data_IF_757724696599
#
_entry.id   IF_757724696599
#
_cell.length_a   1.000
_cell.length_b   1.000
_cell.length_c   1.000
_cell.angle_alpha   90.00
_cell.angle_beta   90.00
_cell.angle_gamma   90.00
#
_symmetry.space_group_name_H-M   'P 1'
#
loop_
_entity.id
_entity.type
_entity.pdbx_description
1 polymer ?
#
# COMPACT_ATOMS: atom_id res chain seq x y z
N UNK A 1 -1.11 -8.12 20.15
CA UNK A 1 -0.34 -6.94 19.87
C UNK A 1 -1.18 -4.91 19.87
N UNK A 2 -1.27 -4.54 21.00
CA UNK A 2 -1.80 -3.43 21.40
C UNK A 2 -1.40 -1.95 20.22
N UNK A 3 -1.79 -1.01 20.24
CA UNK A 3 -1.64 -0.22 18.88
C UNK A 3 -0.37 0.27 19.23
N UNK A 4 0.21 0.65 20.39
CA UNK A 4 1.40 1.24 20.95
C UNK A 4 2.33 0.24 20.56
N UNK A 5 2.37 -1.18 20.82
CA UNK A 5 2.91 -2.25 20.62
C UNK A 5 3.29 -2.50 19.15
N UNK A 6 2.19 -1.95 18.33
CA UNK A 6 1.84 -2.29 16.65
C UNK A 6 3.14 -1.13 16.19
N UNK A 7 3.04 0.25 16.43
CA UNK A 7 3.46 1.51 15.97
C UNK A 7 5.12 0.78 16.39
N UNK A 8 5.40 0.85 17.37
CA UNK A 8 6.84 0.40 18.06
C UNK A 8 7.22 -1.43 16.91
N UNK A 9 6.59 -1.96 16.76
CA UNK A 9 7.07 -3.08 15.80
C UNK A 9 6.73 -2.13 14.22
N UNK A 10 6.10 -1.69 13.82
CA UNK A 10 6.24 -0.81 12.50
C UNK A 10 7.34 0.49 12.65
N UNK A 11 7.63 0.98 13.53
CA UNK A 11 8.97 1.85 13.75
C UNK A 11 10.39 0.74 14.04
N UNK A 12 10.73 -0.14 13.84
CA UNK A 12 11.51 -1.09 14.11
C UNK A 12 11.96 -1.84 12.65
N UNK A 13 11.38 -1.76 11.62
CA UNK A 13 11.26 -2.63 10.69
C UNK A 13 12.52 -1.66 9.66
N UNK A 14 13.52 -2.92 9.74
CA UNK A 14 14.88 -1.89 8.46
C UNK A 14 15.05 -3.07 7.51
N UNK A 15 15.87 -2.58 6.83
CA UNK A 15 16.82 -3.60 5.74
C UNK A 15 15.07 -3.95 4.57
N UNK A 16 15.75 -5.88 4.19
CA UNK A 16 14.64 -6.13 3.26
C UNK A 16 12.72 -6.15 3.90
N UNK A 17 13.05 -6.53 5.30
CA UNK A 17 11.52 -6.48 6.18
C UNK A 17 10.52 -5.50 5.89
N UNK A 18 11.52 -4.10 6.12
CA UNK A 18 10.64 -2.53 5.25
C UNK A 18 10.33 -2.55 4.11
N UNK A 19 11.41 -2.88 2.97
CA UNK A 19 10.91 -2.57 1.97
C UNK A 19 9.79 -3.79 1.49
N UNK A 20 9.62 -5.11 2.25
CA UNK A 20 8.66 -6.07 2.40
C UNK A 20 7.04 -5.42 2.88
N UNK A 21 7.41 -5.06 4.11
CA UNK A 21 6.31 -4.04 4.60
C UNK A 21 5.82 -3.43 3.17
N UNK A 22 6.28 -2.25 2.99
CA UNK A 22 5.74 -0.89 2.32
C UNK A 22 5.37 -1.90 1.08
N UNK A 23 5.95 -2.90 0.12
CA UNK A 23 5.43 -3.35 -1.24
C UNK A 23 4.00 -4.30 -0.90
N UNK A 24 3.90 -4.70 0.09
CA UNK A 24 2.69 -5.42 1.16
C UNK A 24 1.41 -4.03 1.31
N UNK A 25 2.03 -3.08 1.83
CA UNK A 25 0.71 -2.30 1.73
C UNK A 25 0.20 -1.47 0.22
N UNK A 26 1.40 -1.48 -0.76
CA UNK A 26 0.82 -0.86 -1.99
C UNK A 26 0.26 -2.35 -2.84
N UNK A 27 1.10 -3.57 -2.74
CA UNK A 27 0.02 -4.39 -3.22
C UNK A 27 -1.30 -4.53 -2.81
N UNK A 28 -1.61 -4.44 -1.49
CA UNK A 28 -2.91 -4.08 -1.07
C UNK A 28 -3.91 -3.24 -1.98
N UNK A 29 -2.89 -2.20 -1.99
CA UNK A 29 -3.96 -0.93 -2.45
C UNK A 29 -3.61 -0.73 -3.89
N UNK A 30 -3.25 -2.07 -4.63
CA UNK A 30 -3.01 -1.98 -6.36
C UNK A 30 -4.35 -1.83 -6.87
N UNK A 31 -5.56 -2.58 -6.39
CA UNK A 31 -6.98 -2.50 -7.26
C UNK A 31 -7.50 -1.32 -7.22
N UNK A 32 -6.89 -0.02 -6.52
CA UNK A 32 -7.69 0.95 -6.41
C UNK A 32 -7.29 2.00 -7.88
N UNK A 33 -5.94 1.55 -7.38
CA UNK A 33 -5.00 2.35 -9.18
C UNK A 33 -5.64 1.96 -10.60
N UNK A 34 -6.24 0.54 -10.39
CA UNK A 34 -6.21 -0.21 -11.71
C UNK A 34 -7.88 0.12 -11.84
N UNK A 35 -8.28 0.22 -10.72
CA UNK A 35 -10.14 0.45 -10.88
C UNK A 35 -10.03 1.82 -11.28
N UNK A 36 -9.20 2.86 -10.88
CA UNK A 36 -9.52 4.33 -11.39
C UNK A 36 -8.80 4.71 -12.86
N UNK A 37 -8.01 3.62 -12.91
CA UNK A 37 -7.44 3.81 -14.30
C UNK A 37 -8.07 3.25 -15.60
N UNK A 38 -8.73 2.48 -15.00
CA UNK A 38 -9.80 1.91 -16.50
C UNK A 38 -11.12 2.95 -16.53
N UNK A 39 -11.15 3.36 -15.37
CA UNK A 39 -12.83 4.36 -15.48
C UNK A 39 -12.56 5.18 -15.72
N UNK A 40 -11.01 6.14 -15.88
CA UNK A 40 -11.05 7.03 -16.75
C UNK A 40 -10.38 6.69 -18.14
N UNK A 41 -10.42 5.59 -18.58
CA UNK A 41 -9.45 5.07 -19.52
C UNK A 41 -8.07 5.01 -19.67
N UNK A 42 -7.47 5.53 -18.96
CA UNK A 42 -6.75 5.35 -18.96
C UNK A 42 -5.43 3.91 -18.88
N UNK A 43 -4.99 3.68 -19.79
CA UNK A 43 -4.26 2.29 -20.51
C UNK A 43 -2.75 1.74 -20.04
N UNK A 44 -2.45 2.19 -18.29
CA UNK A 44 -2.10 2.23 -17.79
C UNK A 44 -1.59 0.90 -16.61
N UNK A 45 -2.82 0.44 -15.92
CA UNK A 45 -2.97 -0.68 -15.00
C UNK A 45 -1.85 -1.87 -15.71
N UNK A 46 -1.57 -1.84 -16.33
CA UNK A 46 -0.88 -3.21 -16.96
C UNK A 46 0.50 -2.82 -16.86
N UNK A 47 1.11 -1.82 -17.14
CA UNK A 47 2.29 -0.89 -16.98
C UNK A 47 2.54 -0.80 -15.56
N UNK A 48 1.63 -0.47 -14.65
CA UNK A 48 1.68 -0.15 -13.57
C UNK A 48 1.65 -1.66 -12.79
N UNK A 49 0.97 -2.52 -13.51
CA UNK A 49 1.29 -4.06 -12.38
C UNK A 49 2.56 -4.68 -12.74
N UNK A 50 3.03 -4.53 -14.08
CA UNK A 50 4.46 -4.56 -13.79
C UNK A 50 5.30 -3.71 -13.52
N UNK A 51 5.32 -2.92 -13.12
CA UNK A 51 6.32 -2.14 -12.25
C UNK A 51 6.30 -2.48 -10.75
N UNK A 52 4.73 -2.51 -10.46
CA UNK A 52 4.98 -3.38 -8.83
C UNK A 52 5.33 -5.06 -8.57
N UNK A 53 5.41 -5.78 -9.75
CA UNK A 53 5.56 -6.72 -9.77
C UNK A 53 7.46 -7.03 -10.03
N UNK A 54 8.50 -6.00 -10.99
CA UNK A 54 9.72 -5.64 -11.22
C UNK A 54 9.78 -5.23 -9.05
N UNK A 55 9.21 -4.47 -8.32
CA UNK A 55 9.81 -3.98 -7.10
C UNK A 55 9.40 -5.00 -6.04
N UNK A 56 8.53 -6.27 -6.31
CA UNK A 56 8.97 -7.58 -5.84
C UNK A 56 9.82 -8.34 -6.26
N UNK A 57 10.35 -8.43 -7.24
CA UNK A 57 11.42 -9.14 -7.85
C UNK A 57 12.45 -8.62 -7.10
N UNK A 58 12.64 -7.26 -7.04
CA UNK A 58 14.14 -6.76 -6.06
C UNK A 58 14.08 -7.10 -4.86
N UNK A 59 13.06 -7.77 -4.18
CA UNK A 59 13.78 -8.52 -2.89
C UNK A 59 14.48 -9.77 -2.70
N UNK A 60 14.10 -10.40 -3.98
CA UNK A 60 15.00 -11.57 -4.21
C UNK A 60 16.27 -11.40 -4.93
N UNK A 61 16.15 -10.32 -5.76
CA UNK A 61 17.46 -9.70 -6.84
C UNK A 61 18.45 -9.15 -6.09
N UNK A 62 19.65 -8.98 -6.32
CA UNK A 62 20.69 -7.84 -6.36
C UNK A 62 20.07 -7.10 -7.48
N UNK A 63 18.88 -6.62 -7.16
CA UNK A 63 18.59 -4.92 -8.24
C UNK A 63 19.88 -4.38 -8.17
N UNK A 64 20.27 -3.92 -9.11
CA UNK A 64 21.13 -2.78 -9.18
C UNK A 64 20.78 -1.48 -8.96
N UNK A 65 21.26 -0.85 -7.95
CA UNK A 65 20.51 0.60 -7.46
C UNK A 65 20.52 1.35 -8.42
N UNK A 66 20.84 1.63 -9.41
CA UNK A 66 21.03 2.37 -10.73
C UNK A 66 19.99 2.04 -11.30
N UNK A 67 18.54 1.24 -11.73
CA UNK A 67 17.73 1.15 -12.16
C UNK A 67 16.88 1.84 -11.18
N UNK A 68 16.77 2.41 -9.67
CA UNK A 68 15.66 3.08 -9.18
C UNK A 68 15.73 4.09 -9.47
N UNK A 69 16.23 4.83 -10.12
CA UNK A 69 15.95 6.35 -10.42
C UNK A 69 14.73 6.16 -11.62
N UNK A 70 14.82 5.26 -12.70
CA UNK A 70 14.61 4.75 -13.78
C UNK A 70 13.08 4.25 -13.61
N UNK A 71 12.99 3.58 -12.66
CA UNK A 71 11.61 3.00 -11.98
C UNK A 71 10.82 4.06 -11.40
N UNK A 72 11.26 5.03 -10.36
CA UNK A 72 10.83 5.93 -9.74
C UNK A 72 10.34 7.07 -11.26
N UNK A 73 11.02 7.74 -12.26
CA UNK A 73 10.59 8.15 -13.05
C UNK A 73 9.20 8.12 -13.72
N UNK A 74 9.56 6.41 -14.00
CA UNK A 74 8.54 5.96 -14.52
C UNK A 74 6.90 5.96 -13.66
N UNK A 75 7.21 5.32 -12.44
CA UNK A 75 6.26 5.81 -11.74
C UNK A 75 5.32 6.99 -11.45
N UNK A 76 6.41 8.24 -11.64
CA UNK A 76 5.74 9.66 -11.93
C UNK A 76 4.86 9.67 -12.96
N UNK A 77 5.44 9.01 -14.36
CA UNK A 77 4.78 9.41 -15.99
C UNK A 77 3.27 8.56 -15.80
N UNK A 78 2.79 7.64 -15.19
CA UNK A 78 2.07 6.55 -14.55
C UNK A 78 1.17 7.14 -13.25
N UNK A 79 1.60 8.19 -12.66
CA UNK A 79 1.16 8.77 -11.64
C UNK A 79 -0.14 9.75 -11.70
N UNK A 80 -1.74 9.47 -11.66
CA UNK A 80 -2.60 10.78 -11.58
C UNK A 80 -1.78 12.12 -10.84
N UNK A 81 -2.68 13.07 -11.58
CA UNK A 81 -2.62 14.53 -10.77
C UNK A 81 -4.23 14.64 -10.13
N UNK A 82 -4.41 14.52 -8.80
CA UNK A 82 -5.26 14.74 -8.11
C UNK A 82 -6.46 15.93 -8.93
N UNK A 83 -5.19 17.42 -9.20
CA UNK A 83 -6.09 18.32 -9.33
C UNK A 83 -7.34 18.45 -11.23
N UNK A 84 -6.56 16.84 -11.38
CA UNK A 84 -7.15 16.74 -13.02
C UNK A 84 -8.52 15.74 -13.31
N UNK A 85 -8.81 15.00 -12.36
CA UNK A 85 -10.04 14.59 -12.36
C UNK A 85 -10.88 14.86 -11.18
N UNK A 86 -12.39 14.67 -11.43
CA UNK A 86 -13.39 15.00 -10.57
C UNK A 86 -13.47 13.91 -9.74
N UNK A 87 -13.30 12.47 -10.00
CA UNK A 87 -13.94 11.49 -9.74
C UNK A 87 -12.95 11.16 -8.30
N UNK A 88 -13.46 11.04 -7.21
CA UNK A 88 -12.87 10.48 -6.26
C UNK A 88 -11.69 9.41 -5.75
N UNK A 89 -11.44 8.51 -6.98
CA UNK A 89 -11.10 7.39 -7.15
C UNK A 89 -9.33 7.96 -7.20
N UNK A 90 -9.39 8.81 -8.06
CA UNK A 90 -8.11 9.31 -8.28
C UNK A 90 -7.35 9.68 -6.52
N UNK A 91 -8.11 9.94 -5.74
CA UNK A 91 -6.88 9.66 -4.24
C UNK A 91 -6.36 8.22 -4.29
N UNK A 92 -7.40 7.42 -3.69
CA UNK A 92 -6.77 6.27 -3.57
C UNK A 92 -6.03 5.70 -4.66
N UNK A 93 -6.17 6.32 -5.68
CA UNK A 93 -5.34 5.53 -6.62
C UNK A 93 -3.78 6.19 -6.83
N UNK A 94 -3.94 7.53 -6.67
CA UNK A 94 -2.30 8.41 -6.13
C UNK A 94 -1.80 7.98 -5.12
N UNK A 95 -2.63 7.78 -3.44
CA UNK A 95 -2.03 6.99 -2.46
C UNK A 95 -1.59 5.47 -2.71
N UNK A 96 -1.57 4.56 -3.83
CA UNK A 96 -1.35 3.61 -4.12
C UNK A 96 -0.21 4.16 -4.55
N UNK A 97 0.25 5.22 -5.59
CA UNK A 97 1.49 5.58 -5.90
C UNK A 97 2.71 5.76 -4.64
N UNK A 98 2.01 6.60 -3.85
CA UNK A 98 3.02 7.50 -2.97
C UNK A 98 3.68 5.95 -1.89
N UNK A 99 2.96 4.99 -1.88
CA UNK A 99 3.15 4.05 -1.08
C UNK A 99 4.44 2.61 -1.63
N UNK A 100 4.25 2.80 -3.39
CA UNK A 100 5.19 2.03 -4.20
C UNK A 100 6.28 2.87 -4.12
N UNK A 101 6.26 4.37 -4.37
CA UNK A 101 7.81 5.12 -4.08
C UNK A 101 7.97 5.04 -2.92
N UNK A 102 7.40 5.05 -1.91
CA UNK A 102 8.24 4.69 -0.96
C UNK A 102 9.40 3.24 -0.67
N UNK A 103 8.76 2.28 -1.21
CA UNK A 103 8.95 1.16 -1.22
C UNK A 103 10.55 0.95 -2.41
N UNK A 104 10.42 1.97 -3.13
CA UNK A 104 11.49 2.36 -4.36
C UNK A 104 12.67 3.03 -3.53
N UNK A 105 11.74 4.03 -2.93
CA UNK A 105 13.05 4.83 -2.59
C UNK A 105 13.93 4.60 -1.36
N UNK A 106 13.25 3.50 -0.70
CA UNK A 106 13.52 2.84 0.21
C UNK A 106 15.02 1.54 0.00
N UNK A 107 15.08 1.34 -1.41
CA UNK A 107 15.66 0.69 -1.71
C UNK A 107 17.29 1.45 -2.09
N UNK A 108 16.81 2.48 -2.54
CA UNK A 108 18.02 3.56 -2.97
C UNK A 108 18.33 4.67 -1.34
N UNK A 109 17.72 4.54 -0.46
CA UNK A 109 17.78 4.86 1.04
C UNK A 109 17.57 4.56 1.87
N UNK A 110 18.15 3.03 2.42
CA UNK A 110 17.35 2.43 3.32
C UNK A 110 17.76 2.84 4.53
N UNK A 111 18.64 3.85 4.99
CA UNK A 111 18.87 4.41 6.47
C UNK A 111 17.54 5.64 6.62
N UNK A 112 16.75 5.92 5.68
CA UNK A 112 15.70 6.59 5.81
C UNK A 112 14.54 5.44 6.08
N UNK A 113 14.00 5.77 7.45
CA UNK A 113 13.00 5.08 7.63
C UNK A 113 11.60 5.59 7.39
N UNK A 114 10.40 4.78 6.65
CA UNK A 114 9.69 5.03 6.15
C UNK A 114 8.13 4.04 6.71
N UNK A 115 8.26 3.06 6.83
CA UNK A 115 7.59 1.68 7.50
C UNK A 115 6.05 2.77 8.28
N UNK A 116 6.31 3.34 9.26
CA UNK A 116 5.65 4.36 9.86
C UNK A 116 4.56 5.06 9.11
N UNK A 117 4.84 6.23 8.14
CA UNK A 117 4.11 7.43 7.52
C UNK A 117 3.37 6.58 6.62
N UNK A 118 4.21 4.96 5.66
CA UNK A 118 3.64 4.87 4.84
C UNK A 118 2.28 3.88 5.58
N UNK A 119 2.67 3.21 6.66
CA UNK A 119 1.31 2.47 7.78
C UNK A 119 -0.09 3.42 8.23
N UNK A 120 0.21 4.52 8.24
CA UNK A 120 -0.74 5.65 8.57
C UNK A 120 -1.38 5.96 7.13
N UNK A 121 -0.28 5.92 6.41
CA UNK A 121 -1.21 6.70 4.53
C UNK A 121 -1.92 5.38 4.28
N UNK A 122 -1.70 4.06 4.48
CA UNK A 122 -2.48 3.55 4.02
C UNK A 122 -4.26 2.85 4.72
N UNK A 123 -4.01 3.35 6.04
CA UNK A 123 -4.78 3.44 7.06
C UNK A 123 -5.31 4.56 6.73
N UNK A 124 -4.99 5.69 6.24
CA UNK A 124 -6.02 6.97 6.46
C UNK A 124 -6.61 6.91 4.98
N UNK A 125 -6.32 6.43 4.04
CA UNK A 125 -7.23 5.79 2.34
C UNK A 125 -7.81 5.46 3.16
N UNK A 126 -8.17 4.31 4.05
CA UNK A 126 -9.07 3.76 4.23
C UNK A 126 -10.38 4.67 4.55
N UNK A 127 -9.92 5.89 5.98
CA UNK A 127 -10.33 6.62 6.54
C UNK A 127 -11.30 7.77 5.79
N UNK A 128 -10.39 7.93 4.87
CA UNK A 128 -10.85 9.00 4.00
C UNK A 128 -12.09 8.40 3.20
N UNK A 129 -11.94 7.13 2.73
CA UNK A 129 -12.82 6.52 1.64
C UNK A 129 -14.12 6.49 2.82
N UNK A 130 -14.26 5.85 4.05
CA UNK A 130 -15.30 5.10 4.81
C UNK A 130 -15.90 6.78 5.16
N UNK A 131 -15.54 7.65 5.27
CA UNK A 131 -15.71 9.42 5.52
C UNK A 131 -16.75 9.96 4.73
N UNK A 132 -16.17 9.43 3.53
CA UNK A 132 -16.52 9.76 2.24
C UNK A 132 -18.00 9.90 1.42
N UNK A 133 -17.87 8.05 2.12
CA UNK A 133 -18.89 7.15 1.86
C UNK A 133 -20.16 7.15 2.70
N UNK A 134 -19.75 7.32 4.17
CA UNK A 134 -20.51 6.29 4.75
C UNK A 134 -20.80 7.93 5.96
N UNK A 135 -20.14 9.13 5.96
CA UNK A 135 -19.92 10.18 7.01
C UNK A 135 -20.79 11.24 6.62
N UNK A 136 -21.20 11.06 5.68
CA UNK A 136 -21.89 12.76 5.17
C UNK A 136 -23.08 12.97 6.70
N UNK A 137 -22.96 14.18 7.46
CA UNK A 137 -23.58 14.93 8.33
C UNK A 137 -23.55 14.46 9.56
N UNK A 138 -22.40 13.42 9.76
CA UNK A 138 -21.62 13.34 10.77
C UNK A 138 -20.67 14.29 11.61
N UNK A 139 -20.88 14.43 12.91
CA UNK A 139 -19.36 15.31 13.52
C UNK A 139 -18.81 14.14 14.03
N UNK A 140 -17.70 15.06 14.25
CA UNK A 140 -16.28 14.18 14.54
C UNK A 140 -16.28 12.98 15.58
N UNK A 141 -17.33 13.30 16.52
CA UNK A 141 -17.40 11.99 17.58
C UNK A 141 -18.18 11.36 16.48
N UNK A 142 -18.80 11.23 16.32
CA UNK A 142 -19.94 9.91 15.05
C UNK A 142 -18.79 9.62 14.33
N UNK A 143 -18.37 9.91 13.58
CA UNK A 143 -16.79 9.65 12.65
C UNK A 143 -15.92 8.89 13.69
N UNK A 144 -15.66 9.27 14.60
CA UNK A 144 -14.61 8.52 15.89
C UNK A 144 -15.32 7.29 15.64
N UNK A 145 -16.37 7.13 16.46
CA UNK A 145 -17.46 5.94 16.98
C UNK A 145 -17.56 4.73 15.40
N UNK A 146 -17.79 5.20 14.13
CA UNK A 146 -18.02 5.06 13.20
C UNK A 146 -16.94 3.91 12.76
N UNK A 147 -15.45 4.86 12.94
CA UNK A 147 -14.50 4.56 12.47
C UNK A 147 -14.04 3.26 13.69
N UNK A 148 -14.13 2.66 14.72
CA UNK A 148 -13.74 2.13 15.75
C UNK A 148 -14.41 0.67 15.40
N UNK A 149 -15.59 0.84 14.81
CA UNK A 149 -16.04 -0.12 14.31
C UNK A 149 -16.53 -0.62 13.07
N UNK A 150 -16.30 0.01 12.36
CA UNK A 150 -15.85 -0.37 10.52
C UNK A 150 -14.90 -1.67 10.20
N UNK A 151 -15.93 -2.16 8.97
CA UNK A 151 -15.27 -3.38 9.06
C UNK A 151 -13.69 -3.43 8.17
N UNK A 152 -13.80 -2.45 7.40
CA UNK A 152 -12.75 -2.22 6.09
C UNK A 152 -11.72 -1.58 7.14
N UNK A 153 -11.80 -1.07 8.22
CA UNK A 153 -10.68 -0.28 9.37
C UNK A 153 -9.97 -1.37 10.48
N UNK A 154 -11.16 -2.50 10.65
CA UNK A 154 -10.73 -3.52 11.42
C UNK A 154 -9.77 -4.73 10.48
N UNK A 155 -9.97 -4.41 9.61
CA UNK A 155 -9.36 -5.57 8.29
C UNK A 155 -8.03 -5.02 7.98
N UNK A 156 -7.93 -3.75 7.49
CA UNK A 156 -6.66 -3.08 7.39
C UNK A 156 -5.65 -3.13 8.56
N UNK A 157 -6.08 -2.44 9.81
CA UNK A 157 -5.69 -3.14 11.59
C UNK A 157 -5.37 -4.13 11.44
N UNK A 158 -5.78 -5.68 11.17
CA UNK A 158 -5.28 -6.38 11.07
C UNK A 158 -4.45 -7.04 10.42
N UNK A 159 -4.62 -6.83 9.10
CA UNK A 159 -3.54 -6.99 7.94
C UNK A 159 -1.87 -6.58 8.24
N UNK A 160 -2.33 -5.19 8.74
CA UNK A 160 -0.69 -4.29 8.87
C UNK A 160 -0.14 -5.35 9.87
N UNK A 161 -1.12 -5.56 10.59
CA UNK A 161 -0.36 -5.66 12.02
C UNK A 161 0.63 -7.70 11.69
N UNK A 162 -0.41 -8.08 11.03
CA UNK A 162 -0.29 -9.60 10.73
C UNK A 162 0.96 -9.40 10.05
N UNK A 163 1.09 -8.91 9.45
CA UNK A 163 2.29 -8.57 8.27
C UNK A 163 3.46 -8.21 8.87
N UNK A 164 3.62 -7.50 10.09
CA UNK A 164 4.43 -6.73 11.06
C UNK A 164 5.09 -8.07 11.57
N UNK A 165 4.07 -9.10 12.35
CA UNK A 165 4.43 -9.81 12.84
C UNK A 165 4.86 -11.16 12.30
N UNK A 166 4.89 -11.68 11.20
CA UNK A 166 4.97 -12.92 10.24
C UNK A 166 6.39 -11.81 9.53
N UNK A 167 6.90 -10.74 9.02
CA UNK A 167 8.73 -10.30 8.99
C UNK A 167 9.05 -10.38 10.09
N UNK A 168 9.06 -10.22 11.15
CA UNK A 168 9.62 -10.57 12.81
C UNK A 168 10.04 -11.67 12.84
N UNK A 169 8.98 -12.46 12.46
CA UNK A 169 9.47 -14.36 12.36
C UNK A 169 9.91 -14.64 11.88
N UNK A 170 10.40 -14.03 10.27
CA UNK A 170 11.18 -14.50 9.42
C UNK A 170 12.44 -14.16 9.53
N UNK A 171 13.56 -14.96 9.19
CA UNK A 171 14.65 -14.84 9.16
C UNK A 171 15.26 -13.74 7.79
N UNK A 172 15.22 -14.23 7.13
CA UNK A 172 16.03 -13.68 5.71
C UNK A 172 14.66 -14.23 4.77
N UNK A 173 14.78 -13.15 3.55
CA UNK A 173 13.78 -13.10 2.45
C UNK A 173 13.63 -14.39 1.48
N UNK A 174 13.30 -15.48 2.03
CA UNK A 174 13.22 -16.55 1.32
C UNK A 174 12.55 -16.12 0.26
N UNK A 175 12.54 -16.71 -0.75
CA UNK A 175 11.38 -16.99 -2.25
C UNK A 175 9.77 -17.12 -1.65
N UNK A 176 10.21 -18.34 -1.26
CA UNK A 176 8.57 -18.96 -0.82
C UNK A 176 8.08 -17.71 0.11
N UNK A 177 8.31 -17.41 1.03
CA UNK A 177 7.76 -16.68 2.23
C UNK A 177 7.47 -15.17 1.26
N UNK A 178 8.54 -14.73 0.30
CA UNK A 178 7.80 -13.50 -0.51
C UNK A 178 6.68 -13.57 -1.38
N UNK A 179 6.94 -15.07 -1.81
CA UNK A 179 5.58 -14.81 -2.82
C UNK A 179 4.30 -15.27 -1.93
N UNK A 180 4.21 -15.66 -0.49
CA UNK A 180 3.31 -15.89 0.31
C UNK A 180 2.71 -14.38 0.49
N UNK A 181 3.94 -13.94 1.12
CA UNK A 181 3.13 -12.38 1.40
C UNK A 181 2.79 -11.60 0.57
N UNK A 182 3.06 -11.92 -0.72
CA UNK A 182 2.58 -10.90 -1.71
C UNK A 182 1.17 -11.75 -2.34
N UNK A 183 0.70 -12.92 -2.14
CA UNK A 183 -0.45 -13.57 -2.72
C UNK A 183 -1.62 -13.09 -1.02
N UNK A 184 -0.90 -13.31 -0.18
CA UNK A 184 -2.15 -12.30 1.17
C UNK A 184 -2.29 -11.38 0.82
N UNK A 185 -1.15 -10.26 0.61
CA UNK A 185 -1.27 -9.03 0.29
C UNK A 185 -2.40 -8.66 -0.93
N UNK A 186 -2.01 -9.65 -2.33
CA UNK A 186 -2.76 -9.07 -3.46
C UNK A 186 -4.53 -9.70 -2.93
N UNK A 187 -4.69 -10.36 -1.83
CA UNK A 187 -5.77 -10.67 -1.08
C UNK A 187 -7.28 -10.96 -2.08
N UNK A 188 -6.64 -11.90 -3.32
CA UNK A 188 -8.04 -12.32 -3.86
C UNK A 188 -8.29 -11.10 -4.81
N UNK A 189 -7.64 -10.11 -5.23
CA UNK A 189 -7.65 -8.53 -6.12
C UNK A 189 -8.11 -7.88 -5.06
N UNK A 190 -9.05 -8.06 -4.01
CA UNK A 190 -9.65 -7.25 -2.95
C UNK A 190 -8.76 -6.27 -2.19
N UNK A 191 -9.25 -4.66 -2.92
CA UNK A 191 -8.21 -3.94 -2.39
C UNK A 191 -7.87 -3.58 -0.62
N UNK A 192 -7.45 -2.46 -0.03
CA UNK A 192 -7.60 -2.29 1.21
C UNK A 192 -8.98 -1.77 1.67
N UNK A 193 -9.24 -0.73 0.40
CA UNK A 193 -11.30 -0.28 0.52
C UNK A 193 -12.33 -1.34 -0.31
N UNK A 194 -11.77 -2.29 0.26
CA UNK A 194 -12.55 -3.87 -0.64
C UNK A 194 -13.14 -3.34 -2.41
N UNK A 195 -12.02 -3.03 -2.89
CA UNK A 195 -12.58 -2.75 -4.02
C UNK A 195 -11.88 -4.07 -5.06
N UNK A 196 -12.46 -4.78 -5.44
CA UNK A 196 -12.24 -5.83 -7.10
C UNK A 196 -12.56 -5.27 -8.40
N UNK A 197 -11.52 -5.61 -9.19
CA UNK A 197 -11.72 -5.74 -10.26
C UNK A 197 -13.05 -6.93 -11.31
N UNK A 198 -12.47 -7.94 -10.64
CA UNK A 198 -13.79 -9.10 -11.29
C UNK A 198 -14.99 -8.95 -9.75
N UNK A 199 -15.76 -8.57 -11.18
CA UNK A 199 -17.40 -8.41 -11.25
C UNK A 199 -18.16 -9.87 -10.60
#
# INVERSE_FOLDING_TARGET
>A
MNANQFLKAVSQLQGWRECAFLLTLAERAFPNYALFADAVGMKSGGKMRQLLDLAWGMLQKDASEAAIPQLLSKLETLSPNVDEYDAYGVYPAFDFCQLLEQALLNRLNPNKHRATEASQLATKTVMDFVEMSEGEGMDDDELIRMFEHHPLLKEDKLFQRDTVLALKRQRTPREDFIAELKAEAANDGVSNLGISLDS
#
